data_IF_957753602179
#
_entry.id   IF_957753602179
#
_cell.length_a   1.000
_cell.length_b   1.000
_cell.length_c   1.000
_cell.angle_alpha   90.00
_cell.angle_beta   90.00
_cell.angle_gamma   90.00
#
_symmetry.space_group_name_H-M   'P 1'
#
loop_
_entity.id
_entity.type
_entity.pdbx_description
1 polymer ?
#
# COMPACT_ATOMS: atom_id res chain seq x y z
N UNK A 1 -21.66 24.31 -5.15
CA UNK A 1 -20.61 24.15 -5.24
C UNK A 1 -20.15 23.65 -6.88
N UNK A 2 -19.12 24.06 -7.61
CA UNK A 2 -19.44 23.97 -8.59
C UNK A 2 -18.88 22.33 -9.07
N UNK A 3 -19.33 21.51 -10.29
CA UNK A 3 -18.75 20.15 -10.05
C UNK A 3 -17.28 19.70 -9.95
N UNK A 4 -16.39 20.73 -10.69
CA UNK A 4 -15.56 20.64 -10.38
C UNK A 4 -14.93 21.09 -8.77
N UNK A 5 -15.16 21.20 -7.81
CA UNK A 5 -14.95 21.17 -6.47
C UNK A 5 -15.16 20.18 -5.41
N UNK A 6 -16.29 19.63 -6.39
CA UNK A 6 -16.75 18.34 -5.53
C UNK A 6 -15.47 16.98 -5.96
N UNK A 7 -15.55 17.30 -7.25
CA UNK A 7 -14.37 16.11 -7.92
C UNK A 7 -13.00 16.37 -6.68
N UNK A 8 -12.64 17.75 -7.05
CA UNK A 8 -11.37 17.69 -6.21
C UNK A 8 -11.26 17.53 -4.60
N UNK A 9 -12.60 17.45 -4.34
CA UNK A 9 -12.90 17.53 -2.74
C UNK A 9 -12.90 15.68 -2.52
N UNK A 10 -13.38 15.00 -3.59
CA UNK A 10 -13.35 13.34 -3.26
C UNK A 10 -12.31 12.97 -3.90
N UNK A 11 -11.32 13.76 -4.65
CA UNK A 11 -9.82 12.56 -4.88
C UNK A 11 -9.43 13.09 -3.80
N UNK A 12 -9.28 14.02 -3.10
CA UNK A 12 -8.38 14.09 -2.15
C UNK A 12 -9.09 13.76 -0.97
N UNK A 13 -10.42 13.49 -0.65
CA UNK A 13 -10.54 12.35 0.24
C UNK A 13 -9.99 11.30 0.36
N UNK A 14 -9.70 10.37 -1.29
CA UNK A 14 -9.59 9.26 -1.78
C UNK A 14 -8.12 9.12 -1.45
N UNK A 15 -7.17 9.99 -1.60
CA UNK A 15 -5.92 10.15 -1.79
C UNK A 15 -5.44 10.33 0.04
N UNK A 16 -5.88 10.96 0.49
CA UNK A 16 -5.84 10.84 2.19
C UNK A 16 -6.38 9.12 2.73
N UNK A 17 -7.19 8.67 2.43
CA UNK A 17 -7.40 7.41 2.80
C UNK A 17 -6.16 6.33 2.06
N UNK A 18 -5.72 6.48 0.96
CA UNK A 18 -4.75 5.51 0.54
C UNK A 18 -3.55 5.90 1.07
N UNK A 19 -3.07 6.86 1.67
CA UNK A 19 -2.42 7.37 2.35
C UNK A 19 -2.35 7.00 3.87
N UNK A 20 -3.31 6.63 4.35
CA UNK A 20 -3.10 5.92 5.58
C UNK A 20 -2.99 4.94 5.89
N UNK A 21 -3.21 4.05 4.60
CA UNK A 21 -2.95 2.78 4.36
C UNK A 21 -1.66 2.72 4.14
N UNK A 22 -0.47 3.66 3.42
CA UNK A 22 0.64 3.73 4.08
C UNK A 22 1.52 3.61 5.15
N UNK A 23 0.99 4.85 5.86
CA UNK A 23 1.24 4.67 7.75
C UNK A 23 0.67 3.89 8.26
N UNK A 24 -0.71 3.26 8.39
CA UNK A 24 -0.58 1.87 8.40
C UNK A 24 0.05 0.52 8.38
N UNK A 25 0.80 0.45 7.78
CA UNK A 25 2.06 -0.52 7.84
C UNK A 25 2.93 0.02 8.76
N UNK A 26 3.36 1.32 8.53
CA UNK A 26 4.63 1.64 9.86
C UNK A 26 3.95 1.37 11.02
N UNK A 27 3.06 2.07 11.01
CA UNK A 27 2.03 2.52 12.34
C UNK A 27 1.88 0.73 13.42
N UNK A 28 2.12 -0.20 12.54
CA UNK A 28 1.49 -1.77 12.54
C UNK A 28 3.14 -2.01 13.62
N UNK A 29 4.62 -1.77 12.48
CA UNK A 29 5.64 -2.71 13.08
C UNK A 29 5.92 -2.90 14.26
N UNK A 30 6.13 -1.79 15.56
CA UNK A 30 6.15 -1.53 16.79
C UNK A 30 5.75 -2.25 17.78
N UNK A 31 4.57 -2.44 16.97
CA UNK A 31 3.13 -3.34 17.94
C UNK A 31 3.56 -4.62 17.64
N UNK A 32 3.87 -5.28 16.69
CA UNK A 32 4.68 -6.13 16.18
C UNK A 32 6.13 -6.54 16.27
N UNK A 33 6.82 -5.93 16.13
CA UNK A 33 7.91 -5.83 17.35
C UNK A 33 7.84 -6.28 18.96
N UNK A 34 7.23 -5.65 19.42
CA UNK A 34 6.82 -5.42 21.29
C UNK A 34 6.15 -7.19 21.61
N UNK A 35 4.92 -7.17 20.28
CA UNK A 35 4.29 -8.88 20.60
C UNK A 35 5.22 -10.42 19.96
N UNK A 36 6.15 -9.86 19.41
CA UNK A 36 6.65 -11.11 18.89
C UNK A 36 8.24 -11.15 19.10
N UNK A 37 9.18 -10.44 19.43
CA UNK A 37 10.55 -10.07 20.11
C UNK A 37 11.22 -10.48 18.80
N UNK A 38 11.00 -9.93 17.77
CA UNK A 38 12.05 -10.55 16.51
C UNK A 38 13.11 -10.45 16.86
N UNK A 39 13.98 -11.18 16.26
CA UNK A 39 15.58 -10.48 16.21
C UNK A 39 16.08 -9.45 15.25
N UNK A 40 16.71 -8.73 15.51
CA UNK A 40 17.06 -8.02 14.84
C UNK A 40 17.02 -7.25 13.80
N UNK A 41 17.74 -8.40 12.65
CA UNK A 41 16.72 -9.34 11.75
C UNK A 41 15.62 -8.94 11.01
N UNK A 42 14.64 -9.60 12.06
CA UNK A 42 13.46 -9.67 11.36
C UNK A 42 12.38 -8.16 11.58
N UNK A 43 13.24 -7.26 12.42
CA UNK A 43 12.95 -5.96 12.63
C UNK A 43 12.92 -4.77 11.47
N UNK A 44 14.10 -5.63 10.59
CA UNK A 44 14.53 -4.85 9.40
C UNK A 44 13.74 -5.41 8.12
N UNK A 45 13.32 -6.64 8.25
CA UNK A 45 12.56 -7.61 7.45
C UNK A 45 11.31 -6.57 7.25
N UNK A 46 10.95 -6.41 8.56
CA UNK A 46 8.98 -5.68 8.49
C UNK A 46 9.14 -4.57 7.75
N UNK A 47 10.26 -3.75 7.62
CA UNK A 47 10.31 -2.38 7.25
C UNK A 47 10.85 -2.66 5.70
N UNK A 48 11.61 -3.31 5.17
CA UNK A 48 12.33 -3.50 3.52
C UNK A 48 11.13 -3.99 2.83
N UNK A 49 10.17 -5.10 3.91
CA UNK A 49 9.54 -5.62 2.68
C UNK A 49 8.40 -4.81 2.25
N UNK A 50 7.74 -4.02 3.10
CA UNK A 50 6.63 -2.59 1.94
C UNK A 50 7.58 -2.38 0.91
N UNK A 51 8.73 -1.64 1.38
CA UNK A 51 9.68 -0.74 0.13
C UNK A 51 9.89 -1.90 -1.09
N UNK A 52 10.10 -3.11 -1.21
CA UNK A 52 10.45 -4.47 -1.66
C UNK A 52 9.49 -3.99 -2.62
N UNK A 53 8.13 -4.45 -1.91
CA UNK A 53 6.84 -4.44 -2.62
C UNK A 53 6.38 -3.17 -3.37
N UNK A 54 6.76 -1.91 -3.24
CA UNK A 54 6.62 -0.77 -3.67
C UNK A 54 7.57 -0.67 -4.90
N UNK A 55 8.72 -1.49 -5.11
CA UNK A 55 9.87 -1.13 -6.44
C UNK A 55 9.27 -1.88 -7.07
N UNK A 56 8.96 -3.35 -6.72
CA UNK A 56 8.25 -4.25 -7.57
C UNK A 56 7.38 -4.00 -8.12
N UNK A 57 6.32 -3.20 -7.40
CA UNK A 57 4.82 -2.81 -8.35
C UNK A 57 5.36 -1.94 -8.73
N UNK A 58 6.20 -1.18 -8.93
CA UNK A 58 6.35 0.05 -9.73
C UNK A 58 7.38 -0.39 -10.87
N UNK A 59 8.21 -1.38 -10.96
CA UNK A 59 9.25 -2.15 -12.21
C UNK A 59 7.78 -2.33 -12.61
N UNK A 60 7.16 -3.49 -12.91
CA UNK A 60 5.85 -4.42 -13.56
C UNK A 60 4.78 -3.44 -13.87
N UNK A 61 4.61 -2.03 -13.38
CA UNK A 61 3.45 -0.93 -13.69
C UNK A 61 4.77 -0.25 -14.79
N UNK A 62 5.85 -0.05 -14.80
CA UNK A 62 6.68 0.28 -15.78
C UNK A 62 6.71 -0.99 -17.04
N UNK A 63 6.95 -2.03 -16.97
CA UNK A 63 7.26 -2.80 -17.71
C UNK A 63 6.26 -3.06 -18.79
N UNK A 64 4.73 -3.08 -17.89
CA UNK A 64 3.60 -3.42 -18.81
C UNK A 64 3.20 -2.24 -18.93
N UNK A 65 3.61 -0.73 -19.24
CA UNK A 65 3.50 0.26 -19.72
C UNK A 65 2.12 0.54 -18.75
N UNK A 66 1.49 0.48 -18.20
CA UNK A 66 0.12 0.12 -17.76
C UNK A 66 -0.03 1.70 -17.46
N UNK A 67 0.53 2.51 -17.74
CA UNK A 67 0.13 4.52 -17.55
C UNK A 67 -0.35 4.84 -18.96
N UNK A 68 -0.22 3.89 -20.26
CA UNK A 68 -0.70 4.15 -21.50
C UNK A 68 -2.23 3.33 -21.40
N UNK A 69 -2.50 2.59 -20.81
CA UNK A 69 -3.58 1.45 -21.12
C UNK A 69 -5.31 0.94 -20.41
N UNK A 70 -4.33 2.01 -18.71
CA UNK A 70 -6.21 1.90 -18.46
C UNK A 70 -6.43 3.32 -17.71
N UNK A 71 -7.32 3.18 -17.32
CA UNK A 71 -7.84 4.60 -16.83
C UNK A 71 -7.54 4.88 -15.71
N UNK A 72 -6.79 5.99 -15.07
CA UNK A 72 -6.29 6.11 -13.62
C UNK A 72 -7.62 6.15 -12.44
N UNK A 73 -8.49 6.34 -12.81
CA UNK A 73 -9.52 5.75 -11.40
C UNK A 73 -10.07 4.72 -11.38
N UNK A 74 -9.90 3.56 -12.55
CA UNK A 74 -9.80 2.55 -12.40
C UNK A 74 -8.86 1.60 -11.22
N UNK A 75 -7.46 2.17 -11.75
CA UNK A 75 -6.29 1.78 -11.34
C UNK A 75 -6.09 2.12 -9.74
N UNK A 76 -6.32 3.51 -9.47
CA UNK A 76 -6.44 3.76 -8.15
C UNK A 76 -7.64 3.37 -7.60
N UNK A 77 -8.70 2.91 -8.04
CA UNK A 77 -9.84 2.21 -7.07
C UNK A 77 -9.65 0.71 -7.01
N UNK A 78 -9.00 0.06 -7.41
CA UNK A 78 -8.74 -1.02 -7.42
C UNK A 78 -7.73 -1.45 -6.96
N UNK A 79 -6.06 -0.49 -6.49
CA UNK A 79 -5.33 -0.48 -5.60
C UNK A 79 -5.93 -0.09 -4.26
N UNK A 80 -6.41 0.80 -4.04
CA UNK A 80 -7.17 1.28 -2.70
C UNK A 80 -7.88 0.29 -2.15
N UNK A 81 -9.10 -0.10 -3.08
CA UNK A 81 -9.37 -1.43 -2.47
C UNK A 81 -9.13 -2.83 -1.84
N UNK A 82 -8.16 -3.14 -3.04
CA UNK A 82 -7.33 -4.36 -2.59
C UNK A 82 -6.39 -4.32 -1.74
N UNK A 83 -5.57 -2.59 -1.76
CA UNK A 83 -4.70 -2.29 -0.55
C UNK A 83 -4.93 -2.23 1.30
N UNK A 84 -6.57 -1.55 0.90
CA UNK A 84 -8.03 -1.70 2.10
C UNK A 84 -8.06 -3.32 2.36
N UNK A 85 -8.18 -4.50 1.57
CA UNK A 85 -8.00 -5.44 1.92
C UNK A 85 -7.19 -6.50 2.66
N UNK A 86 -6.15 -5.90 1.61
CA UNK A 86 -4.40 -6.44 2.57
C UNK A 86 -4.48 -5.87 3.87
N UNK A 87 -4.59 -4.79 3.96
CA UNK A 87 -4.72 -3.96 5.48
C UNK A 87 -5.49 -4.95 6.58
N UNK A 88 -6.68 -5.04 6.21
CA UNK A 88 -7.49 -5.86 6.92
C UNK A 88 -7.09 -6.51 7.73
N UNK A 89 -6.34 -7.67 6.55
CA UNK A 89 -6.11 -9.55 6.60
C UNK A 89 -4.83 -9.43 7.77
N UNK A 90 -3.99 -8.03 7.43
CA UNK A 90 -2.98 -8.08 8.83
C UNK A 90 -2.83 -8.43 9.82
N UNK A 91 -3.85 -8.02 10.73
CA UNK A 91 -4.63 -8.17 12.11
C UNK A 91 -5.25 -9.94 12.16
N UNK A 92 -5.67 -10.02 11.37
CA UNK A 92 -6.51 -10.82 11.29
C UNK A 92 -5.81 -12.71 10.96
N UNK A 93 -4.67 -12.52 9.81
CA UNK A 93 -3.70 -13.53 9.10
C UNK A 93 -2.13 -13.64 10.12
N UNK A 94 -2.00 -12.11 10.40
CA UNK A 94 -0.83 -12.49 11.31
C UNK A 94 -0.33 -12.80 12.10
N UNK A 95 -0.20 -14.19 12.58
CA UNK A 95 0.13 -14.87 13.99
C UNK A 95 1.54 -14.68 14.12
N UNK A 96 2.37 -14.58 13.06
CA UNK A 96 3.73 -14.83 13.10
C UNK A 96 4.42 -13.77 11.93
N UNK A 97 5.50 -13.75 11.47
CA UNK A 97 6.43 -12.88 11.20
C UNK A 97 6.91 -13.39 9.81
N UNK A 98 6.44 -14.56 9.35
CA UNK A 98 6.43 -15.37 7.82
C UNK A 98 5.17 -15.04 7.30
N UNK A 99 3.99 -14.47 7.95
CA UNK A 99 3.12 -14.59 7.38
C UNK A 99 2.58 -12.86 7.31
N UNK A 100 3.49 -12.17 8.23
CA UNK A 100 3.56 -10.52 8.40
C UNK A 100 4.03 -9.95 6.97
N UNK A 101 5.09 -10.46 6.78
CA UNK A 101 6.14 -10.10 5.49
C UNK A 101 5.78 -9.79 3.97
N UNK A 102 4.95 -11.46 3.57
CA UNK A 102 4.33 -11.21 2.38
C UNK A 102 3.05 -10.03 2.31
N UNK A 103 2.59 -10.08 3.29
CA UNK A 103 1.89 -8.97 3.47
C UNK A 103 1.72 -7.78 3.12
N UNK A 104 3.03 -7.34 4.06
CA UNK A 104 2.99 -6.22 4.03
C UNK A 104 3.69 -5.90 2.63
N UNK A 105 4.91 -6.58 1.72
CA UNK A 105 5.27 -6.70 0.71
C UNK A 105 4.12 -6.54 -0.42
N UNK A 106 2.85 -6.90 -0.20
CA UNK A 106 1.68 -7.43 -1.32
C UNK A 106 1.13 -5.84 -0.90
N UNK A 107 1.01 -4.99 0.26
CA UNK A 107 0.35 -3.71 0.79
C UNK A 107 1.37 -2.64 -0.14
N UNK A 108 2.78 -2.87 -0.07
CA UNK A 108 3.73 -1.79 -0.86
C UNK A 108 3.42 -1.84 -2.43
N UNK A 109 3.37 -3.03 -2.88
CA UNK A 109 2.94 -3.53 -4.15
C UNK A 109 1.73 -2.68 -4.58
N UNK A 110 0.68 -2.59 -3.85
CA UNK A 110 -0.82 -2.10 -4.08
C UNK A 110 -1.28 -0.78 -3.85
N UNK A 111 -0.03 -0.25 -2.71
CA UNK A 111 0.11 1.62 -2.70
C UNK A 111 0.83 1.98 -4.17
N UNK A 112 1.65 1.06 -5.04
CA UNK A 112 2.22 1.83 -6.61
C UNK A 112 1.54 1.95 -7.17
N UNK A 113 0.27 1.38 -7.44
CA UNK A 113 -1.43 1.83 -8.04
C UNK A 113 -1.81 2.80 -7.88
N UNK A 114 -1.82 3.19 -6.65
CA UNK A 114 -2.26 4.76 -5.77
C UNK A 114 -1.50 5.85 -6.61
N UNK A 115 -0.23 5.26 -6.46
CA UNK A 115 1.15 6.30 -6.48
C UNK A 115 1.30 7.14 -8.17
N UNK A 116 1.54 5.74 -9.24
CA UNK A 116 2.25 5.86 -10.36
C UNK A 116 1.68 6.90 -11.43
N UNK A 117 0.64 7.81 -10.99
CA UNK A 117 0.18 8.76 -11.95
C UNK A 117 -0.12 9.93 -11.59
N UNK A 118 -0.26 10.34 -10.41
CA UNK A 118 0.01 11.72 -9.15
C UNK A 118 1.45 12.63 -9.46
N UNK A 119 2.26 12.16 -10.12
CA UNK A 119 3.30 13.13 -10.36
C UNK A 119 3.37 13.46 -12.52
N UNK A 120 3.10 14.52 -12.52
CA UNK A 120 3.00 14.70 -13.86
C UNK A 120 4.70 15.00 -14.33
#
# INVERSE_FOLDING_TARGET
MSLKWRVLFILALAELFAMSLWFSASAVAPTLTTAWNPDDNGRAWLTMSVQIGFVAGAFLSAFFNRADIFPTHIIFFVGALLGALANFLIPLAANDLALALPLQMSLGFLLTLVSIRLIP
#
